data_IF_633051755732
#
_entry.id   IF_633051755732
#
_cell.length_a   1.000
_cell.length_b   1.000
_cell.length_c   1.000
_cell.angle_alpha   90.00
_cell.angle_beta   90.00
_cell.angle_gamma   90.00
#
_symmetry.space_group_name_H-M   'P 1'
#
loop_
_entity.id
_entity.type
_entity.pdbx_description
1 polymer ?
#
# COMPACT_ATOMS: atom_id res chain seq x y z
N UNK A 1 -1.47 15.55 -11.77
CA UNK A 1 -2.17 14.55 -10.58
C UNK A 1 -0.88 13.22 -10.84
N UNK A 2 -0.64 13.12 -9.93
CA UNK A 2 0.63 11.98 -10.07
C UNK A 2 0.03 10.58 -9.55
N UNK A 3 -1.06 10.44 -9.32
CA UNK A 3 -2.08 9.61 -8.64
C UNK A 3 -3.07 9.25 -10.12
N UNK A 4 -2.61 9.83 -11.02
CA UNK A 4 -3.70 9.30 -11.93
C UNK A 4 -2.96 8.29 -13.12
N UNK A 5 -1.62 9.35 -13.05
CA UNK A 5 -0.30 8.73 -13.65
C UNK A 5 0.12 7.18 -13.73
N UNK A 6 -0.30 6.70 -12.19
CA UNK A 6 0.28 5.62 -11.56
C UNK A 6 -0.74 4.57 -11.60
N UNK A 7 -2.03 5.17 -11.25
CA UNK A 7 -3.37 4.01 -12.05
C UNK A 7 -2.94 3.36 -13.14
N UNK A 8 -2.41 4.35 -14.19
CA UNK A 8 -2.41 3.83 -15.22
C UNK A 8 -0.99 2.67 -15.60
N UNK A 9 0.04 3.13 -15.05
CA UNK A 9 1.32 2.78 -15.40
C UNK A 9 1.62 1.25 -14.37
N UNK A 10 0.57 1.67 -13.60
CA UNK A 10 0.56 0.09 -12.38
C UNK A 10 0.13 -0.90 -12.81
N UNK A 11 -1.09 -0.56 -13.94
CA UNK A 11 -0.98 -1.97 -14.25
C UNK A 11 -0.33 -2.67 -15.88
N UNK A 12 0.01 -1.61 -16.60
CA UNK A 12 1.23 -2.08 -17.17
C UNK A 12 2.41 -2.78 -16.59
N UNK A 13 2.68 -2.35 -15.82
CA UNK A 13 3.74 -3.23 -14.63
C UNK A 13 3.00 -4.37 -14.79
N UNK A 14 1.98 -4.67 -13.98
CA UNK A 14 1.35 -6.34 -13.75
C UNK A 14 1.32 -7.43 -14.69
N UNK A 15 1.33 -6.65 -16.06
CA UNK A 15 1.09 -7.04 -17.03
C UNK A 15 2.44 -7.56 -17.77
N UNK A 16 3.53 -6.77 -17.28
CA UNK A 16 5.02 -6.97 -17.59
C UNK A 16 5.35 -8.62 -16.43
N UNK A 17 4.95 -8.57 -15.43
CA UNK A 17 5.57 -9.24 -14.49
C UNK A 17 4.61 -10.91 -14.59
N UNK A 18 3.85 -10.88 -16.04
CA UNK A 18 3.38 -12.23 -16.32
C UNK A 18 4.57 -12.80 -16.75
N UNK A 19 4.47 -14.23 -16.33
CA UNK A 19 5.10 -15.10 -17.11
C UNK A 19 5.06 -15.33 -18.89
N UNK A 20 3.77 -14.72 -19.21
CA UNK A 20 3.51 -14.72 -20.72
C UNK A 20 2.74 -13.16 -20.47
N UNK A 21 3.79 -12.13 -20.86
CA UNK A 21 3.19 -10.61 -21.66
C UNK A 21 1.93 -10.37 -22.08
N UNK A 22 2.40 -11.19 -23.62
CA UNK A 22 1.54 -11.37 -23.95
C UNK A 22 -0.04 -11.44 -23.71
N UNK A 23 -0.34 -12.50 -22.69
CA UNK A 23 -1.52 -12.37 -22.19
C UNK A 23 -2.57 -11.01 -21.56
N UNK A 24 -3.16 -10.89 -21.19
CA UNK A 24 -3.97 -10.26 -20.15
C UNK A 24 -3.91 -10.74 -19.07
N UNK A 25 -3.78 -9.41 -18.29
CA UNK A 25 -4.18 -9.82 -16.66
C UNK A 25 -5.91 -10.48 -17.10
N UNK A 26 -6.13 -11.98 -15.90
CA UNK A 26 -7.54 -12.53 -15.92
C UNK A 26 -7.58 -12.20 -13.77
N UNK A 27 -8.54 -11.99 -14.02
CA UNK A 27 -9.68 -10.73 -14.97
C UNK A 27 -9.05 -9.67 -15.70
N UNK A 28 -9.95 -9.05 -16.36
CA UNK A 28 -8.51 -8.22 -17.04
C UNK A 28 -9.18 -6.71 -16.28
N UNK A 29 -8.18 -6.15 -16.08
CA UNK A 29 -8.15 -4.79 -15.65
C UNK A 29 -8.16 -3.17 -16.29
N UNK A 30 -8.70 -2.58 -15.48
CA UNK A 30 -9.16 -1.06 -16.12
C UNK A 30 -7.57 -0.06 -15.91
N UNK A 31 -7.45 0.39 -16.44
CA UNK A 31 -5.97 1.44 -16.37
C UNK A 31 -6.66 3.24 -15.91
N UNK A 32 -8.58 3.20 -16.01
CA UNK A 32 -8.46 4.21 -16.01
C UNK A 32 -9.85 4.47 -14.79
N UNK A 33 -10.04 2.76 -14.35
CA UNK A 33 -10.97 2.62 -13.09
C UNK A 33 -9.98 1.59 -11.98
N UNK A 34 -10.70 1.71 -10.54
CA UNK A 34 -9.89 0.87 -9.52
C UNK A 34 -10.94 -0.54 -9.56
N UNK A 35 -12.08 -0.39 -10.44
CA UNK A 35 -13.25 -1.57 -9.99
C UNK A 35 -12.32 -2.89 -10.41
N UNK A 36 -12.40 -3.76 -9.73
CA UNK A 36 -11.98 -5.30 -9.94
C UNK A 36 -10.48 -5.28 -9.12
N UNK A 37 -9.84 -4.27 -8.95
CA UNK A 37 -8.53 -4.15 -8.02
C UNK A 37 -8.81 -4.61 -6.98
N UNK A 38 -7.52 -4.86 -5.93
CA UNK A 38 -7.33 -4.73 -4.87
C UNK A 38 -7.56 -6.63 -4.48
N UNK A 39 -7.89 -7.32 -3.32
CA UNK A 39 -8.30 -8.52 -3.04
C UNK A 39 -9.29 -9.53 -4.21
N UNK A 40 -10.04 -8.47 -4.74
CA UNK A 40 -10.95 -9.42 -6.15
C UNK A 40 -10.26 -9.73 -7.04
N UNK A 41 -8.87 -9.28 -7.46
CA UNK A 41 -8.12 -9.67 -8.40
C UNK A 41 -7.06 -10.28 -8.15
N UNK A 42 -6.43 -11.44 -8.55
CA UNK A 42 -5.21 -12.04 -8.27
C UNK A 42 -3.75 -11.22 -8.16
N UNK A 43 -3.24 -10.33 -9.17
CA UNK A 43 -2.06 -10.04 -9.35
C UNK A 43 -1.94 -8.43 -8.58
N UNK A 44 -2.93 -7.92 -8.26
CA UNK A 44 -3.28 -6.71 -7.09
C UNK A 44 -3.47 -7.07 -5.55
N UNK A 45 -4.16 -8.49 -5.46
CA UNK A 45 -4.14 -8.93 -4.22
C UNK A 45 -3.08 -9.78 -3.68
N UNK A 46 -1.80 -10.46 -4.75
CA UNK A 46 -0.80 -10.72 -4.38
C UNK A 46 -0.19 -10.14 -3.72
N UNK A 47 0.17 -8.40 -4.12
CA UNK A 47 0.91 -7.60 -4.12
C UNK A 47 0.14 -6.91 -2.44
N UNK A 48 -0.73 -6.79 -2.41
CA UNK A 48 -1.40 -6.32 -1.13
C UNK A 48 -1.80 -7.23 0.17
N UNK A 49 -1.59 -8.81 0.07
CA UNK A 49 -1.63 -9.47 0.92
C UNK A 49 -0.47 -9.07 1.91
N UNK A 50 -1.04 -9.16 3.21
CA UNK A 50 0.61 -9.16 4.41
C UNK A 50 1.57 -9.68 4.05
N UNK A 51 2.56 -9.30 4.30
CA UNK A 51 4.14 -9.96 4.26
C UNK A 51 4.46 -10.85 4.82
N UNK A 52 3.39 -10.64 6.65
CA UNK A 52 3.64 -12.36 7.21
C UNK A 52 2.26 -13.36 7.07
N UNK A 53 1.86 -13.00 5.62
CA UNK A 53 0.65 -14.61 5.44
C UNK A 53 1.21 -14.69 3.63
N UNK A 54 0.81 -15.99 3.49
CA UNK A 54 0.97 -17.10 2.44
C UNK A 54 0.10 -16.53 1.56
N UNK A 55 0.36 -16.28 0.16
CA UNK A 55 -1.03 -15.88 -0.24
C UNK A 55 -1.02 -16.93 -1.67
N UNK A 56 -2.59 -17.51 -1.11
CA UNK A 56 -3.46 -18.57 -1.25
C UNK A 56 -4.90 -18.17 -2.02
N UNK A 57 -5.23 -18.42 -2.80
CA UNK A 57 -6.66 -18.68 -3.11
C UNK A 57 -7.97 -18.34 -2.09
N UNK A 58 -7.28 -19.21 -0.79
CA UNK A 58 -8.20 -18.95 0.39
C UNK A 58 -8.02 -17.42 0.71
N UNK A 59 -6.79 -16.94 1.05
CA UNK A 59 -7.03 -15.32 1.47
C UNK A 59 -7.70 -14.36 0.20
N UNK A 60 -7.67 -14.72 -1.22
CA UNK A 60 -8.62 -14.35 -1.84
C UNK A 60 -10.16 -14.13 -1.65
N UNK A 61 -10.88 -15.82 -1.50
CA UNK A 61 -12.27 -15.12 -0.65
C UNK A 61 -12.29 -14.23 0.46
N UNK A 62 -11.37 -15.13 1.55
CA UNK A 62 -11.76 -14.46 2.82
C UNK A 62 -11.61 -13.12 3.02
N UNK A 63 -10.78 -12.48 2.31
CA UNK A 63 -10.69 -11.12 2.23
C UNK A 63 -11.70 -10.55 1.70
N UNK A 64 -12.20 -10.90 0.35
CA UNK A 64 -13.40 -10.32 -0.67
C UNK A 64 -14.24 -10.26 0.66
N UNK A 65 -14.86 -11.43 0.75
CA UNK A 65 -16.08 -11.72 1.93
C UNK A 65 -15.98 -10.70 3.11
N UNK A 66 -14.79 -10.26 3.88
CA UNK A 66 -14.66 -9.35 4.89
C UNK A 66 -15.20 -7.99 4.79
N UNK A 67 -15.08 -7.57 3.32
CA UNK A 67 -15.51 -6.23 3.55
C UNK A 67 -14.32 -5.10 4.23
N UNK A 68 -13.74 -5.76 5.44
CA UNK A 68 -12.60 -4.97 6.19
C UNK A 68 -11.72 -4.56 5.51
N UNK A 69 -11.17 -3.28 5.36
CA UNK A 69 -10.33 -2.35 5.02
C UNK A 69 -8.87 -3.07 5.98
N UNK A 70 -7.78 -3.22 5.03
CA UNK A 70 -7.09 -3.65 6.23
C UNK A 70 -6.40 -2.36 6.82
N UNK A 71 -5.98 -2.43 8.12
CA UNK A 71 -5.52 -1.66 9.22
C UNK A 71 -4.44 -0.94 8.70
N UNK A 72 -3.94 0.39 8.52
CA UNK A 72 -2.52 1.12 8.13
C UNK A 72 -1.08 0.20 8.99
N UNK A 73 -1.15 0.12 10.11
CA UNK A 73 -0.14 -0.96 10.22
C UNK A 73 0.12 -2.37 9.54
N UNK A 74 -0.97 -2.61 9.06
CA UNK A 74 -0.64 -4.33 7.87
C UNK A 74 -0.11 -3.51 6.79
N UNK A 75 1.38 -4.46 7.04
CA UNK A 75 2.69 -3.91 6.06
C UNK A 75 2.27 -4.91 4.55
N UNK A 76 1.93 -4.53 3.28
CA UNK A 76 1.83 -5.75 2.10
C UNK A 76 3.30 -6.12 1.89
N UNK A 77 2.94 -6.82 1.00
CA UNK A 77 4.27 -7.65 0.24
C UNK A 77 4.91 -6.96 -0.37
N UNK A 78 4.06 -5.81 -1.40
CA UNK A 78 4.48 -4.28 -1.97
C UNK A 78 5.74 -3.99 -1.20
N UNK A 79 6.14 -4.29 0.06
CA UNK A 79 7.08 -3.23 0.26
C UNK A 79 8.37 -4.34 -0.05
N UNK A 80 8.13 -5.39 -0.14
CA UNK A 80 9.40 -6.15 -0.05
C UNK A 80 10.24 -6.62 -1.53
N UNK A 81 11.26 -6.56 -1.76
CA UNK A 81 11.94 -6.67 -3.27
C UNK A 81 11.59 -8.03 -3.68
N UNK A 82 10.98 -9.03 -2.90
CA UNK A 82 10.85 -10.37 -3.59
C UNK A 82 9.45 -10.75 -3.31
N UNK A 83 8.62 -9.41 -2.71
CA UNK A 83 7.36 -9.78 -2.28
C UNK A 83 7.21 -10.69 -0.47
N UNK A 84 8.39 -11.14 -0.36
CA UNK A 84 8.51 -11.78 0.86
C UNK A 84 9.71 -11.46 1.79
N UNK A 85 8.82 -11.18 3.22
CA UNK A 85 9.44 -10.72 4.75
C UNK A 85 10.40 -12.03 4.93
N UNK A 86 11.44 -11.78 5.44
CA UNK A 86 12.57 -12.35 6.10
C UNK A 86 11.80 -12.28 7.78
N UNK A 87 11.79 -13.32 8.41
CA UNK A 87 11.17 -13.32 9.64
C UNK A 87 12.41 -13.12 10.82
N UNK A 88 13.47 -12.91 10.30
CA UNK A 88 14.90 -13.31 11.08
C UNK A 88 15.47 -12.06 10.60
N UNK A 89 15.27 -11.86 9.56
CA UNK A 89 15.75 -9.91 9.00
C UNK A 89 14.47 -9.28 8.55
N UNK A 90 13.13 -8.54 9.30
CA UNK A 90 12.37 -7.98 8.33
C UNK A 90 12.57 -6.47 7.73
N UNK A 91 14.04 -5.86 7.64
CA UNK A 91 14.84 -5.35 7.10
C UNK A 91 15.27 -5.50 5.88
N UNK A 92 15.38 -7.04 5.66
CA UNK A 92 15.53 -7.62 3.99
C UNK A 92 14.89 -7.22 3.01
N UNK A 93 14.72 -6.29 2.23
CA UNK A 93 14.49 -6.13 1.04
C UNK A 93 13.30 -4.78 1.40
N UNK A 94 13.01 -4.30 2.51
CA UNK A 94 12.12 -3.72 2.80
C UNK A 94 11.74 -2.47 2.20
N UNK A 95 11.01 -1.76 1.43
CA UNK A 95 10.94 -0.55 1.06
C UNK A 95 11.65 -0.63 -0.72
N UNK A 96 12.01 -1.74 -1.17
CA UNK A 96 13.04 -2.60 -2.21
C UNK A 96 12.45 -2.58 -3.09
N UNK A 97 10.74 -3.07 -3.27
CA UNK A 97 10.16 -3.89 -4.20
C UNK A 97 10.07 -2.86 -5.61
N UNK A 98 10.36 -3.41 -6.67
CA UNK A 98 10.71 -3.08 -7.88
C UNK A 98 9.69 -1.78 -8.70
N UNK A 99 8.37 -2.07 -8.21
CA UNK A 99 6.85 -1.18 -8.39
C UNK A 99 7.37 0.02 -7.77
N UNK A 100 7.99 -0.15 -6.89
CA UNK A 100 8.30 1.22 -5.68
C UNK A 100 9.23 1.84 -6.41
N UNK A 101 9.88 1.70 -7.01
CA UNK A 101 11.18 2.47 -7.83
C UNK A 101 10.68 2.94 -9.31
N UNK A 102 10.05 1.57 -9.81
CA UNK A 102 9.05 1.98 -10.65
C UNK A 102 8.33 3.07 -10.51
N UNK A 103 7.20 3.01 -9.32
CA UNK A 103 7.04 4.67 -8.98
C UNK A 103 7.53 5.77 -8.47
N UNK A 104 8.82 5.90 -7.84
CA UNK A 104 9.35 7.15 -7.35
C UNK A 104 9.49 7.31 -9.01
N UNK A 105 10.35 6.53 -10.00
CA UNK A 105 10.71 6.99 -11.31
C UNK A 105 9.55 7.97 -11.93
N UNK A 106 8.90 7.50 -11.82
CA UNK A 106 7.78 8.03 -12.48
C UNK A 106 7.21 9.43 -11.99
N UNK A 107 6.93 9.44 -10.79
CA UNK A 107 6.55 10.89 -9.81
C UNK A 107 7.57 11.82 -10.45
N UNK A 108 9.05 11.38 -9.92
CA UNK A 108 10.33 11.90 -9.80
C UNK A 108 10.91 12.59 -11.19
N UNK A 109 10.66 11.99 -11.82
CA UNK A 109 11.62 11.83 -13.36
C UNK A 109 10.09 12.12 -14.43
N UNK A 110 9.60 11.26 -15.21
CA UNK A 110 8.32 10.73 -15.68
C UNK A 110 8.13 9.62 -15.80
N UNK A 111 7.14 8.85 -16.40
CA UNK A 111 6.55 7.54 -16.55
C UNK A 111 7.42 6.56 -17.55
N UNK A 112 7.86 7.35 -18.76
CA UNK A 112 8.94 6.62 -19.56
C UNK A 112 9.98 6.40 -18.80
N UNK A 113 10.30 7.04 -17.95
CA UNK A 113 11.85 6.49 -16.91
C UNK A 113 11.43 4.80 -16.19
N UNK A 114 10.09 4.91 -15.62
CA UNK A 114 9.87 3.58 -15.44
C UNK A 114 10.58 2.36 -15.27
N UNK A 115 10.41 2.40 -17.02
CA UNK A 115 10.56 0.96 -17.44
C UNK A 115 11.94 0.86 -18.63
N UNK A 116 12.68 1.81 -18.07
CA UNK A 116 13.95 2.35 -18.68
C UNK A 116 15.22 1.26 -18.05
N UNK A 117 15.78 0.71 -18.88
CA UNK A 117 16.75 -0.14 -18.58
C UNK A 117 18.06 0.88 -18.60
N UNK A 118 18.86 1.27 -17.66
CA UNK A 118 19.92 2.66 -18.08
C UNK A 118 19.67 3.11 -19.01
N UNK A 119 18.77 3.24 -20.19
CA UNK A 119 18.71 4.08 -21.15
C UNK A 119 18.41 6.15 -20.93
N UNK A 120 19.81 6.62 -21.50
CA UNK A 120 19.46 8.27 -21.43
C UNK A 120 18.25 8.18 -21.76
N UNK A 121 17.60 8.75 -20.66
CA UNK A 121 15.09 8.87 -21.19
C UNK A 121 15.64 10.55 -22.09
N UNK A 122 15.74 10.50 -22.91
CA UNK A 122 16.05 11.53 -24.23
C UNK A 122 14.56 12.69 -24.28
N UNK A 123 15.14 13.80 -23.48
CA UNK A 123 14.31 15.10 -24.19
C UNK A 123 13.19 15.44 -22.67
N UNK A 124 14.14 16.63 -21.89
CA UNK A 124 13.33 17.14 -20.84
C UNK A 124 13.96 16.85 -19.22
N UNK A 125 14.03 18.09 -18.63
CA UNK A 125 14.68 17.65 -17.26
C UNK A 125 13.57 17.22 -16.09
N UNK A 126 13.80 16.01 -15.93
CA UNK A 126 12.29 15.40 -14.69
C UNK A 126 12.09 16.17 -13.46
N UNK A 127 11.03 15.97 -13.13
CA UNK A 127 10.64 16.82 -11.64
C UNK A 127 11.44 16.94 -10.55
N UNK A 128 12.89 15.83 -10.45
CA UNK A 128 13.54 16.30 -9.73
C UNK A 128 14.96 17.03 -10.26
N UNK A 129 14.65 17.02 -11.30
CA UNK A 129 15.91 18.45 -12.14
C UNK A 129 15.28 19.77 -11.56
N UNK A 130 13.88 19.74 -12.50
CA UNK A 130 13.33 21.03 -12.10
C UNK A 130 13.20 21.70 -10.86
N UNK A 131 13.18 20.39 -9.56
CA UNK A 131 12.84 21.42 -8.34
C UNK A 131 14.16 21.16 -7.43
N UNK A 132 15.46 20.43 -8.32
CA UNK A 132 16.23 20.61 -7.04
C UNK A 132 16.79 18.92 -6.14
N UNK A 133 15.63 18.20 -6.43
CA UNK A 133 15.79 17.21 -5.36
C UNK A 133 17.16 16.81 -5.84
N UNK A 134 18.10 16.26 -4.91
CA UNK A 134 19.30 15.43 -5.52
C UNK A 134 19.19 14.20 -4.42
N UNK A 135 18.42 14.06 -3.26
CA UNK A 135 18.15 12.89 -2.47
C UNK A 135 16.49 12.43 -2.11
N UNK A 136 16.69 11.07 -2.21
CA UNK A 136 15.17 10.77 -1.40
C UNK A 136 15.02 10.87 -0.35
N UNK A 137 13.99 11.57 0.85
CA UNK A 137 14.07 11.43 1.53
C UNK A 137 13.10 10.41 2.36
N UNK A 138 13.13 10.58 3.77
CA UNK A 138 11.79 9.12 4.35
C UNK A 138 10.71 9.78 4.27
N UNK A 139 9.97 10.52 3.89
CA UNK A 139 8.95 11.38 3.94
C UNK A 139 8.01 11.09 2.59
N UNK A 140 9.44 11.17 0.99
CA UNK A 140 9.11 10.16 -0.21
C UNK A 140 8.71 8.55 0.01
N UNK A 141 9.87 8.18 0.86
CA UNK A 141 9.19 6.97 0.09
C UNK A 141 7.78 6.25 0.82
N UNK A 142 7.74 6.94 2.08
CA UNK A 142 6.44 6.74 2.44
C UNK A 142 5.15 7.33 1.63
N UNK A 143 5.22 8.38 1.46
CA UNK A 143 4.13 8.97 0.13
C UNK A 143 4.46 7.73 -1.03
N UNK A 144 5.50 7.50 -1.51
CA UNK A 144 5.41 6.55 -2.75
C UNK A 144 5.08 5.00 -2.32
N UNK A 145 4.79 4.69 -1.34
CA UNK A 145 4.68 3.59 -0.87
C UNK A 145 3.05 3.70 -0.45
N UNK A 146 2.24 4.74 0.13
CA UNK A 146 1.17 4.96 0.06
C UNK A 146 0.50 5.09 -1.15
N UNK A 147 0.40 5.64 -1.85
CA UNK A 147 0.22 6.02 -3.30
C UNK A 147 0.13 4.58 -3.85
N UNK A 148 1.38 4.42 -4.28
CA UNK A 148 1.07 2.98 -5.08
C UNK A 148 0.18 1.64 -4.26
N UNK A 149 0.29 1.57 -2.81
CA UNK A 149 -0.66 0.62 -2.32
C UNK A 149 -2.20 1.13 -2.63
N UNK A 150 -2.52 2.36 -2.72
CA UNK A 150 -3.67 2.80 -2.67
C UNK A 150 -4.09 2.37 -4.05
N UNK A 151 -3.52 2.83 -5.12
CA UNK A 151 -3.50 2.34 -6.39
C UNK A 151 -3.88 1.23 -7.13
N UNK A 152 -3.39 0.62 -5.91
CA UNK A 152 -3.09 -1.03 -6.12
C UNK A 152 -4.73 -1.59 -5.78
N UNK A 153 -5.47 -0.91 -4.88
CA UNK A 153 -6.70 -0.69 -4.25
C UNK A 153 -7.92 -0.98 -5.14
N UNK A 154 -9.27 -1.32 -4.64
CA UNK A 154 -10.32 -0.70 -5.41
C UNK A 154 -11.19 0.60 -4.63
N UNK A 155 -10.23 1.12 -4.20
CA UNK A 155 -11.31 2.45 -3.26
C UNK A 155 -11.15 3.24 -4.14
N UNK A 156 -11.32 4.36 -4.07
CA UNK A 156 -11.81 5.46 -4.70
C UNK A 156 -11.46 6.40 -3.63
N UNK A 157 -11.80 7.10 -2.54
CA UNK A 157 -11.22 7.96 -1.53
C UNK A 157 -10.40 7.39 -0.39
N UNK A 158 -9.11 8.45 -0.13
CA UNK A 158 -8.04 8.67 0.70
C UNK A 158 -8.41 8.13 2.00
N UNK A 159 -9.43 8.89 2.87
CA UNK A 159 -10.06 8.82 4.09
C UNK A 159 -11.22 9.38 4.42
N UNK A 160 -12.31 8.96 4.68
CA UNK A 160 -13.52 9.88 5.04
C UNK A 160 -14.37 8.94 6.78
N UNK A 161 -14.47 8.11 6.37
CA UNK A 161 -14.94 6.89 7.82
C UNK A 161 -14.69 6.00 7.89
N UNK A 162 -15.17 5.26 8.72
CA UNK A 162 -14.52 3.34 9.07
C UNK A 162 -14.44 2.59 8.04
N UNK A 163 -14.76 3.03 6.85
CA UNK A 163 -14.90 2.17 5.77
C UNK A 163 -14.21 2.02 4.23
N UNK A 164 -12.97 3.01 4.41
CA UNK A 164 -11.87 3.33 3.23
C UNK A 164 -11.01 3.11 3.71
N UNK A 165 -10.01 2.83 2.83
CA UNK A 165 -8.64 2.36 3.19
C UNK A 165 -7.87 3.65 4.12
N UNK A 166 -7.26 2.64 5.16
CA UNK A 166 -6.37 3.47 6.15
C UNK A 166 -4.52 3.72 5.73
N UNK A 167 -4.76 5.08 4.47
CA UNK A 167 -3.47 5.40 4.01
C UNK A 167 -3.22 6.52 5.25
N UNK A 168 -3.83 7.00 5.66
CA UNK A 168 -2.72 7.72 7.11
C UNK A 168 -1.72 7.01 8.08
N UNK A 169 -2.80 6.07 7.86
CA UNK A 169 -2.59 4.93 9.23
C UNK A 169 -0.80 3.80 8.80
N UNK A 170 -1.04 4.11 7.27
CA UNK A 170 -0.21 3.18 7.01
C UNK A 170 1.32 4.19 6.66
N UNK A 171 0.62 5.29 6.12
CA UNK A 171 1.90 6.43 5.68
C UNK A 171 2.96 6.49 7.46
N UNK A 172 1.85 6.81 8.45
CA UNK A 172 2.55 6.99 9.96
C UNK A 172 2.90 5.84 10.19
N UNK A 173 2.65 4.46 9.92
CA UNK A 173 3.17 3.47 10.53
C UNK A 173 4.55 3.19 10.09
N UNK A 174 5.01 3.59 8.39
CA UNK A 174 5.87 3.76 7.51
C UNK A 174 7.03 4.27 8.15
N UNK A 175 6.74 6.18 8.76
CA UNK A 175 7.28 7.23 8.92
C UNK A 175 8.10 6.60 9.95
N UNK A 176 7.12 6.31 11.09
CA UNK A 176 7.41 6.49 12.07
C UNK A 176 8.93 5.35 12.79
N UNK A 177 8.95 4.17 11.54
CA UNK A 177 10.14 2.88 12.04
C UNK A 177 11.21 3.82 11.32
N UNK A 178 10.77 4.73 10.26
CA UNK A 178 12.09 5.29 9.21
C UNK A 178 12.83 6.59 10.06
N UNK A 179 11.77 6.77 11.22
CA UNK A 179 12.77 7.91 12.13
C UNK A 179 12.72 7.73 13.28
N UNK A 180 13.18 6.38 13.62
CA UNK A 180 13.14 5.62 14.83
C UNK A 180 14.74 5.99 15.51
N UNK A 181 15.36 6.51 16.12
CA UNK A 181 16.64 6.82 16.39
C UNK A 181 17.10 5.18 16.61
N UNK A 182 16.67 4.09 16.78
CA UNK A 182 17.22 3.02 17.13
C UNK A 182 17.08 2.04 15.81
N UNK A 183 16.54 2.41 14.58
CA UNK A 183 16.97 1.64 13.45
C UNK A 183 17.30 2.85 12.42
N UNK A 184 18.45 3.88 12.56
CA UNK A 184 19.01 4.82 12.09
C UNK A 184 20.17 4.24 11.29
N UNK A 185 20.71 2.97 11.67
CA UNK A 185 21.56 2.32 10.52
C UNK A 185 21.03 1.97 9.59
N UNK A 186 20.08 1.30 9.64
CA UNK A 186 19.11 0.06 8.64
C UNK A 186 18.33 1.58 7.46
N UNK A 187 17.89 2.49 8.35
CA UNK A 187 17.46 3.83 7.50
C UNK A 187 18.45 4.54 6.99
N UNK A 188 19.56 4.44 7.00
CA UNK A 188 21.09 5.50 6.16
C UNK A 188 21.43 4.03 5.04
N UNK A 189 21.24 2.92 5.38
CA UNK A 189 21.46 1.84 4.12
C UNK A 189 20.42 1.82 2.97
N UNK A 190 19.31 1.72 3.46
CA UNK A 190 18.01 2.18 2.55
C UNK A 190 17.85 2.60 1.38
N UNK A 191 18.22 4.63 2.46
CA UNK A 191 18.39 5.63 1.57
C UNK A 191 19.56 6.03 0.46
N UNK A 192 20.67 5.18 1.26
CA UNK A 192 21.86 4.98 0.21
C UNK A 192 21.63 4.14 -1.25
N UNK A 193 20.87 3.05 -0.68
CA UNK A 193 20.44 2.19 -1.43
C UNK A 193 19.87 2.67 -2.76
N UNK A 194 18.50 3.61 -2.30
CA UNK A 194 17.81 4.70 -2.93
C UNK A 194 18.42 5.20 -3.71
N UNK A 195 19.15 6.01 -3.23
CA UNK A 195 20.14 7.15 -3.78
C UNK A 195 21.08 6.74 -4.58
N UNK A 196 21.63 5.21 -4.52
CA UNK A 196 22.83 5.15 -5.32
C UNK A 196 22.02 4.10 -6.68
N UNK A 197 20.89 2.95 -6.46
CA UNK A 197 20.41 2.43 -7.39
C UNK A 197 19.03 3.18 -8.28
N UNK A 198 18.13 3.62 -7.36
CA UNK A 198 17.00 3.91 -7.57
C UNK A 198 16.44 4.96 -8.53
N UNK A 199 17.28 6.37 -8.38
CA UNK A 199 16.75 7.52 -8.74
C UNK A 199 17.98 8.23 -9.35
N UNK A 200 19.01 8.26 -9.64
CA UNK A 200 20.31 8.75 -10.01
C UNK A 200 21.34 7.72 -10.30
N UNK A 201 21.39 6.70 -10.78
CA UNK A 201 22.39 6.24 -11.42
C UNK A 201 22.16 5.05 -12.88
N UNK A 202 22.81 5.01 -13.69
CA UNK A 202 22.51 4.07 -14.72
C UNK A 202 23.08 2.72 -14.52
N UNK A 203 22.23 1.81 -14.99
CA UNK A 203 22.54 0.50 -14.93
C UNK A 203 23.70 -0.43 -14.19
N UNK A 204 23.34 -1.55 -13.66
CA UNK A 204 23.09 -2.45 -12.50
C UNK A 204 24.63 -3.24 -11.74
N UNK A 205 24.83 -3.14 -10.20
CA UNK A 205 25.56 -4.24 -9.73
C UNK A 205 24.83 -4.58 -8.42
N UNK A 206 24.37 -5.55 -8.17
CA UNK A 206 24.03 -5.96 -7.07
C UNK A 206 24.80 -6.43 -5.74
N UNK A 207 24.66 -5.98 -4.91
CA UNK A 207 25.40 -6.58 -3.87
C UNK A 207 24.76 -7.31 -3.39
N UNK A 208 24.95 -8.73 -3.31
CA UNK A 208 24.56 -9.81 -1.88
C UNK A 208 25.72 -9.34 -0.77
N UNK A 209 25.81 -8.53 0.21
CA UNK A 209 26.18 -8.72 1.48
C UNK A 209 25.43 -9.24 2.32
N UNK A 210 24.91 -10.70 2.31
CA UNK A 210 24.64 -11.23 4.29
C UNK A 210 25.69 -11.30 4.40
N UNK A 211 25.92 -10.47 6.08
CA UNK A 211 26.47 -10.85 7.54
C UNK A 211 26.57 -9.88 8.18
N UNK A 212 26.19 -10.25 9.36
CA UNK A 212 26.78 -9.23 10.80
C UNK A 212 25.63 -9.00 11.40
N UNK A 213 25.77 -9.55 12.86
CA UNK A 213 24.19 -9.11 13.37
C UNK A 213 24.20 -7.72 14.12
N UNK A 214 23.31 -6.88 13.64
CA UNK A 214 22.85 -6.20 15.29
C UNK A 214 20.92 -6.74 15.13
N UNK A 215 20.70 -7.39 15.25
CA UNK A 215 19.54 -7.72 15.28
C UNK A 215 18.38 -7.44 16.14
N UNK A 216 18.72 -6.26 17.00
CA UNK A 216 18.55 -6.22 17.91
C UNK A 216 17.68 -5.15 18.65
N UNK A 217 16.36 -5.51 18.48
CA UNK A 217 15.00 -5.35 18.87
C UNK A 217 13.76 -5.98 18.27
N UNK A 218 14.18 -6.19 17.24
CA UNK A 218 13.58 -6.32 15.87
C UNK A 218 12.97 -5.53 15.06
N UNK A 219 12.04 -5.23 14.11
CA UNK A 219 11.05 -4.17 13.62
C UNK A 219 10.36 -3.78 14.26
N UNK A 220 10.81 -2.74 15.49
CA UNK A 220 10.46 -3.79 17.40
C UNK A 220 9.08 -4.55 17.68
N UNK A 221 9.04 -5.74 16.79
CA UNK A 221 8.04 -6.55 16.85
C UNK A 221 6.42 -6.00 16.14
N UNK A 222 6.86 -4.65 15.88
CA UNK A 222 5.61 -4.08 15.72
C UNK A 222 5.67 -3.96 13.93
N UNK A 223 4.59 -4.52 13.14
CA UNK A 223 3.14 -4.33 13.43
C UNK A 223 2.15 -5.09 14.98
N UNK A 224 2.41 -4.73 16.33
CA UNK A 224 3.18 -5.96 17.19
C UNK A 224 2.16 -6.84 17.42
N UNK A 225 2.27 -8.12 15.99
CA UNK A 225 0.99 -8.70 16.26
C UNK A 225 0.14 -7.80 15.81
N UNK A 226 -0.65 -8.78 13.83
CA UNK A 226 -1.98 -8.57 13.76
C UNK A 226 -2.68 -8.48 14.86
N UNK A 227 -2.67 -9.53 15.71
CA UNK A 227 -3.25 -9.82 16.85
C UNK A 227 -3.13 -8.65 18.39
N UNK A 228 -4.06 -7.83 18.70
CA UNK A 228 -5.76 -8.77 19.76
C UNK A 228 -6.98 -8.88 19.49
N UNK A 229 -7.17 -8.39 18.20
CA UNK A 229 -8.78 -7.77 18.32
C UNK A 229 -9.12 -7.90 16.32
N UNK A 230 -9.75 -9.05 16.81
CA UNK A 230 -11.04 -9.28 15.79
C UNK A 230 -12.02 -10.98 16.10
N UNK A 231 -13.40 -10.85 16.58
CA UNK A 231 -13.59 -10.52 17.66
C UNK A 231 -14.15 -12.20 18.24
N UNK A 232 -13.73 -12.43 19.87
CA UNK A 232 -14.28 -13.47 20.33
C UNK A 232 -15.83 -13.63 20.18
N UNK A 233 -16.29 -14.84 19.31
CA UNK A 233 -17.43 -15.18 18.90
C UNK A 233 -18.23 -14.95 19.37
N UNK A 234 -19.26 -14.63 18.60
CA UNK A 234 -20.98 -14.67 18.72
C UNK A 234 -21.33 -15.59 19.80
N UNK A 235 -21.83 -14.58 20.45
CA UNK A 235 -23.03 -15.08 21.63
C UNK A 235 -24.09 -14.60 21.23
N UNK A 236 -25.10 -15.47 20.21
CA UNK A 236 -26.65 -15.37 20.09
C UNK A 236 -26.87 -15.45 21.12
N UNK A 237 -27.36 -14.34 22.26
CA UNK A 237 -28.69 -14.40 23.07
C UNK A 237 -29.60 -13.15 23.28
N UNK A 238 -30.39 -13.39 22.91
CA UNK A 238 -31.47 -12.38 22.41
C UNK A 238 -31.93 -11.36 23.28
N UNK A 239 -32.09 -9.83 22.73
CA UNK A 239 -33.54 -9.01 23.38
C UNK A 239 -34.34 -8.34 22.40
N UNK A 240 -35.48 -8.49 22.30
CA UNK A 240 -36.19 -7.73 21.57
C UNK A 240 -36.38 -6.57 22.03
N UNK A 241 -36.18 -5.73 20.98
CA UNK A 241 -36.53 -3.76 21.40
C UNK A 241 -37.14 -3.32 19.84
N UNK A 242 -38.59 -3.61 20.13
CA UNK A 242 -40.01 -2.85 19.42
C UNK A 242 -39.24 -1.62 19.23
N UNK A 243 -39.31 -1.17 17.79
CA UNK A 243 -39.21 -0.05 17.38
C UNK A 243 -40.52 1.26 17.85
N UNK A 244 -40.09 2.44 18.15
CA UNK A 244 -41.47 3.59 18.34
C UNK A 244 -42.06 3.96 17.33
N UNK A 245 -43.50 3.71 17.28
CA UNK A 245 -43.93 4.19 16.30
C UNK A 245 -44.18 5.78 16.23
N UNK A 246 -43.74 6.62 15.18
CA UNK A 246 -44.01 7.77 14.61
C UNK A 246 -45.36 8.22 14.96
N UNK A 247 -46.61 9.29 14.99
CA UNK A 247 -47.67 9.49 14.96
C UNK A 247 -47.73 10.98 14.47
N UNK A 248 -48.29 11.47 13.66
CA UNK A 248 -48.15 13.12 13.69
C UNK A 248 -49.32 13.82 14.45
N UNK A 249 -48.89 15.26 15.42
CA UNK A 249 -50.20 15.89 15.87
C UNK A 249 -51.06 16.08 14.84
N UNK A 250 -52.45 15.90 15.08
CA UNK A 250 -53.04 17.82 14.59
C UNK A 250 -53.71 18.19 15.22
N UNK A 251 -53.56 19.31 15.09
CA UNK A 251 -54.73 20.37 15.91
C UNK A 251 -56.30 20.35 15.55
N UNK A 252 -56.64 20.71 16.37
CA UNK A 252 -58.03 21.31 16.11
C UNK A 252 -58.23 22.08 17.54
N UNK A 253 -59.26 22.82 17.38
CA UNK A 253 -59.43 23.70 18.11
C UNK A 253 -61.09 23.80 18.39
N UNK A 254 -61.48 24.15 19.63
CA UNK A 254 -62.25 25.01 20.11
C UNK A 254 -63.19 24.27 21.22
N UNK A 255 -63.79 24.48 22.57
CA UNK A 255 -64.56 24.82 23.68
C UNK A 255 -66.53 24.53 22.91
N UNK A 256 -66.95 24.68 23.69
CA UNK A 256 -67.14 24.84 24.91
C UNK A 256 -68.45 23.45 25.45
N UNK A 257 -68.79 23.82 26.81
CA UNK A 257 -70.34 23.61 27.82
C UNK A 257 -70.47 22.21 28.25
N UNK A 258 -71.08 22.02 28.90
CA UNK A 258 -72.10 22.75 30.40
C UNK A 258 -70.96 22.55 31.78
#
# INVERSE_FOLDING_TARGET
DDTSTLKRTCIEWLVQDLEDPLKPLNPTLSARSKKGRGFAHPATGRLLCPADMTWNETCLLNRVDSQDAPKGSVWPRLLYRNEEMNPNNPWEGLLQHEDLVKAAKTVLIRPSSATADGGDVSGKRGKAANHGIQQITVGFLCYIASTLRFTLTSYEEYNLSHKGLDVDGFFTSLYDLLIDPEEQEEVERLLQWWNRYAVFSAAPAAPNATLGASSASRARAMAHASLARAPSSVRLAGRETRAPRWRPLQRHRQRPKV
#
